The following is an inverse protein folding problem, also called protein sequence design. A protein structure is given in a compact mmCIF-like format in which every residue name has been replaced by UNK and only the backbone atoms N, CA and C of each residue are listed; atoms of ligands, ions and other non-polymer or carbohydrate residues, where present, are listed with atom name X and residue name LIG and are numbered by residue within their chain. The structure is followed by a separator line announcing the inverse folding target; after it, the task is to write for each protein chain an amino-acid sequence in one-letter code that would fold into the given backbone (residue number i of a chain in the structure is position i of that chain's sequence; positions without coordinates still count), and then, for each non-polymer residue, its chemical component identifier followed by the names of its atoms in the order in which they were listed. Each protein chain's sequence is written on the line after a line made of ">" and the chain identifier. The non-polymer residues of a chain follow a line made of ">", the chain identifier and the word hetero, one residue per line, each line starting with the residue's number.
data_IF_337838279362
#
_entry.id   IF_337838279362
#
_cell.length_a   1.000
_cell.length_b   1.000
_cell.length_c   1.000
_cell.angle_alpha   90.00
_cell.angle_beta   90.00
_cell.angle_gamma   90.00
#
_symmetry.space_group_name_H-M   'P 1'
#
loop_
_entity.id
_entity.type
_entity.pdbx_description
1 polymer ?
#
# COMPACT_ATOMS: atom_id res chain seq x y z
N UNK A 1 -8.44 -36.48 22.31
CA UNK A 1 -8.08 -36.70 20.48
C UNK A 1 -9.55 -36.01 20.10
N UNK A 2 -8.39 -34.69 19.34
CA UNK A 2 -9.96 -34.12 18.61
C UNK A 2 -10.27 -34.30 17.50
N UNK A 3 -11.86 -34.42 17.57
CA UNK A 3 -12.49 -34.99 16.33
C UNK A 3 -12.22 -33.99 15.19
N UNK A 4 -11.55 -34.92 14.06
CA UNK A 4 -11.30 -34.64 12.59
C UNK A 4 -12.17 -33.76 11.80
N UNK A 5 -13.11 -34.01 12.20
CA UNK A 5 -14.47 -33.11 11.73
C UNK A 5 -14.26 -31.91 12.62
N UNK A 6 -14.10 -31.23 13.39
CA UNK A 6 -13.76 -30.16 13.72
C UNK A 6 -12.75 -29.76 13.52
N UNK A 7 -11.93 -30.31 13.29
CA UNK A 7 -10.51 -29.39 12.75
C UNK A 7 -10.61 -28.83 11.24
N UNK A 8 -10.97 -29.90 10.33
CA UNK A 8 -11.40 -29.29 9.35
C UNK A 8 -12.50 -28.33 9.10
N UNK A 9 -13.29 -28.44 10.08
CA UNK A 9 -14.63 -27.27 10.16
C UNK A 9 -13.72 -25.85 10.49
N UNK A 10 -12.75 -25.43 11.14
CA UNK A 10 -12.45 -24.59 11.44
C UNK A 10 -11.40 -24.44 10.45
N UNK A 11 -10.53 -25.01 9.62
CA UNK A 11 -9.62 -24.75 8.62
C UNK A 11 -10.73 -24.12 7.54
N UNK A 12 -11.58 -24.52 7.06
CA UNK A 12 -12.53 -23.91 5.98
C UNK A 12 -13.26 -22.46 6.43
N UNK A 13 -13.46 -22.21 7.63
CA UNK A 13 -13.48 -20.84 8.31
C UNK A 13 -12.28 -20.09 8.04
N UNK A 14 -11.03 -20.72 8.19
CA UNK A 14 -9.68 -19.57 8.29
C UNK A 14 -9.32 -19.43 6.73
N UNK A 15 -9.59 -20.36 5.90
CA UNK A 15 -8.92 -19.87 4.90
C UNK A 15 -9.50 -18.78 4.00
N UNK A 16 -10.90 -18.01 3.71
CA UNK A 16 -11.05 -17.01 3.15
C UNK A 16 -10.10 -16.13 3.50
N UNK A 17 -9.85 -15.69 4.98
CA UNK A 17 -9.07 -14.95 5.97
C UNK A 17 -7.91 -14.79 5.25
N UNK A 18 -7.25 -16.05 5.47
CA UNK A 18 -5.94 -16.12 5.46
C UNK A 18 -5.35 -16.13 3.86
N UNK A 19 -6.49 -16.44 2.64
CA UNK A 19 -6.05 -16.12 1.48
C UNK A 19 -5.80 -14.39 1.15
N UNK A 20 -6.90 -14.30 1.58
CA UNK A 20 -7.16 -12.11 1.67
C UNK A 20 -6.01 -11.46 2.55
N UNK A 21 -5.44 -12.51 3.39
CA UNK A 21 -3.98 -11.60 4.01
C UNK A 21 -3.16 -12.36 3.33
N UNK A 22 -2.61 -12.92 3.06
CA UNK A 22 -1.67 -12.98 1.84
C UNK A 22 -1.62 -12.72 0.22
N UNK A 23 -2.83 -12.77 -0.41
CA UNK A 23 -3.04 -11.69 -1.27
C UNK A 23 -2.54 -10.26 -1.14
N UNK A 24 -2.83 -9.52 -0.30
CA UNK A 24 -2.74 -8.29 0.44
C UNK A 24 -1.05 -8.12 1.23
N UNK A 25 -0.45 -9.27 1.76
CA UNK A 25 0.71 -8.97 1.73
C UNK A 25 1.84 -8.70 0.50
N UNK A 26 1.77 -9.73 -0.82
CA UNK A 26 2.06 -10.15 -1.67
C UNK A 26 1.91 -8.17 -2.53
N UNK A 27 0.80 -7.81 -2.61
CA UNK A 27 0.97 -6.43 -3.32
C UNK A 27 1.37 -5.81 -2.27
N UNK A 28 1.39 -5.84 -1.13
CA UNK A 28 2.10 -4.45 -0.22
C UNK A 28 3.22 -4.44 -0.09
N UNK A 29 3.91 -5.55 -0.46
CA UNK A 29 5.39 -5.64 -0.35
C UNK A 29 5.79 -5.28 -1.91
N UNK A 30 5.37 -5.79 -3.10
CA UNK A 30 5.58 -5.13 -4.29
C UNK A 30 5.58 -3.66 -4.17
N UNK A 31 4.00 -2.88 -3.72
CA UNK A 31 3.99 -1.20 -3.74
C UNK A 31 5.19 -1.07 -2.87
N UNK A 32 5.47 -1.43 -2.10
CA UNK A 32 6.58 -1.11 -0.54
C UNK A 32 7.99 -0.74 -1.45
N UNK A 33 8.45 -1.98 -2.27
CA UNK A 33 9.72 -2.16 -2.99
C UNK A 33 9.52 -1.27 -4.09
N UNK A 34 8.52 -1.03 -4.57
CA UNK A 34 7.88 0.17 -5.76
C UNK A 34 8.06 1.69 -5.19
N UNK A 35 7.34 1.68 -3.90
CA UNK A 35 7.64 2.98 -3.33
C UNK A 35 8.74 3.59 -3.02
N UNK A 36 9.94 2.62 -2.72
CA UNK A 36 11.16 3.08 -2.04
C UNK A 36 11.60 3.44 -3.56
N UNK A 37 11.95 2.89 -4.59
CA UNK A 37 12.54 3.17 -6.01
C UNK A 37 11.86 4.45 -6.48
N UNK A 38 10.46 4.91 -5.89
CA UNK A 38 9.60 6.28 -6.49
C UNK A 38 10.31 7.15 -6.02
N UNK A 39 10.59 7.25 -4.43
CA UNK A 39 11.26 8.20 -3.65
C UNK A 39 12.60 8.37 -4.08
N UNK A 40 13.51 7.62 -4.29
CA UNK A 40 14.80 7.94 -5.39
C UNK A 40 15.09 8.21 -5.95
N UNK A 41 13.80 8.00 -6.44
CA UNK A 41 13.51 8.46 -8.11
C UNK A 41 13.24 10.03 -8.13
N UNK A 42 12.30 10.36 -7.40
CA UNK A 42 11.96 11.68 -7.10
C UNK A 42 13.14 12.77 -6.51
N UNK A 43 13.98 12.39 -5.73
CA UNK A 43 15.34 13.21 -5.07
C UNK A 43 15.52 13.44 -6.05
N UNK A 44 15.99 12.97 -7.66
CA UNK A 44 16.29 13.62 -8.53
C UNK A 44 14.96 13.57 -9.99
N UNK A 45 14.09 14.29 -9.59
CA UNK A 45 13.34 14.69 -10.19
C UNK A 45 13.64 15.43 -11.84
N UNK A 46 14.47 16.00 -12.19
CA UNK A 46 14.62 16.55 -13.15
C UNK A 46 15.25 16.09 -14.00
N UNK A 47 16.38 14.93 -13.55
CA UNK A 47 17.18 14.03 -14.49
C UNK A 47 16.18 12.56 -14.75
N UNK A 48 15.61 11.89 -13.80
CA UNK A 48 14.70 11.06 -13.95
C UNK A 48 13.13 10.89 -13.93
N UNK A 49 12.72 12.19 -14.57
CA UNK A 49 11.28 12.27 -14.97
C UNK A 49 10.50 11.48 -15.75
N UNK A 50 11.25 10.60 -16.28
CA UNK A 50 10.33 9.82 -16.79
C UNK A 50 10.07 8.47 -16.46
N UNK A 51 11.52 7.98 -15.94
CA UNK A 51 11.48 7.12 -14.74
C UNK A 51 10.32 7.51 -13.89
N UNK A 52 10.13 8.14 -13.27
CA UNK A 52 9.44 8.44 -11.51
C UNK A 52 7.76 8.53 -12.95
N UNK A 53 7.27 8.66 -13.83
CA UNK A 53 6.11 8.57 -14.93
C UNK A 53 6.09 7.52 -15.00
N UNK A 54 6.93 6.51 -15.36
CA UNK A 54 7.25 5.09 -15.61
C UNK A 54 6.80 4.31 -14.11
N UNK A 55 7.29 4.25 -13.12
CA UNK A 55 7.68 3.93 -11.53
C UNK A 55 5.87 4.27 -10.98
N UNK A 56 5.25 5.44 -10.84
CA UNK A 56 4.75 6.09 -10.96
C UNK A 56 3.49 5.15 -11.36
N UNK A 57 3.17 5.14 -12.46
CA UNK A 57 1.62 4.41 -13.49
C UNK A 57 1.94 2.97 -12.98
N UNK A 58 3.16 2.34 -13.19
CA UNK A 58 3.10 0.91 -12.36
C UNK A 58 2.78 0.91 -10.99
N UNK A 59 3.06 1.40 -10.21
CA UNK A 59 2.78 1.29 -8.75
C UNK A 59 0.82 1.14 -9.21
N UNK A 60 -0.06 1.28 -10.07
CA UNK A 60 -1.36 1.69 -9.88
C UNK A 60 -1.62 -0.04 -9.78
N UNK A 61 -0.96 -1.14 -10.72
CA UNK A 61 -1.77 -2.24 -10.97
C UNK A 61 -1.59 -2.77 -9.22
N UNK A 62 -0.26 -3.14 -8.26
CA UNK A 62 -0.50 -4.00 -7.57
C UNK A 62 -1.19 -2.50 -6.71
N UNK A 63 -1.44 -1.20 -6.44
CA UNK A 63 -2.54 -0.48 -5.79
C UNK A 63 -3.76 -0.81 -5.75
N UNK A 64 -4.15 -1.25 -7.13
CA UNK A 64 -5.74 -1.70 -7.08
C UNK A 64 -6.20 -2.83 -6.50
N UNK A 65 -4.96 -4.04 -6.62
CA UNK A 65 -4.95 -5.20 -5.97
C UNK A 65 -5.34 -5.06 -4.07
N UNK A 66 -4.17 -4.62 -3.90
CA UNK A 66 -4.42 -3.62 -2.36
C UNK A 66 -5.71 -3.21 -2.18
N UNK A 67 -5.99 -2.31 -2.42
CA UNK A 67 -7.37 -1.81 -2.63
C UNK A 67 -8.52 -2.49 -2.43
N UNK A 68 -8.52 -3.15 -3.75
CA UNK A 68 -9.80 -4.41 -3.75
C UNK A 68 -9.42 -5.66 -2.55
N UNK A 69 -8.16 -5.79 -2.78
CA UNK A 69 -8.48 -6.77 -1.42
C UNK A 69 -8.66 -6.33 -0.15
N UNK A 70 -8.31 -4.85 0.53
CA UNK A 70 -8.45 -4.34 1.74
C UNK A 70 -9.70 -4.62 1.75
N UNK A 71 -10.49 -3.98 0.55
CA UNK A 71 -12.14 -3.05 0.43
C UNK A 71 -12.83 -4.12 0.77
N UNK A 72 -12.53 -5.62 -0.27
CA UNK A 72 -13.27 -6.73 0.07
C UNK A 72 -13.05 -7.21 1.49
N UNK A 73 -12.29 -7.09 2.38
CA UNK A 73 -11.99 -7.22 3.92
C UNK A 73 -12.87 -6.58 4.44
N UNK A 74 -12.90 -5.28 4.11
CA UNK A 74 -14.05 -4.33 4.81
C UNK A 74 -14.96 -4.55 4.55
N UNK A 75 -15.69 -4.52 3.47
CA UNK A 75 -17.11 -4.99 2.75
C UNK A 75 -17.49 -6.11 3.66
N UNK A 76 -17.17 -7.11 3.83
CA UNK A 76 -17.53 -8.56 4.67
C UNK A 76 -17.18 -8.71 6.01
N UNK A 77 -16.10 -7.50 6.53
CA UNK A 77 -16.81 -7.50 8.22
C UNK A 77 -17.76 -6.83 8.67
N UNK A 78 -18.35 -5.63 7.71
CA UNK A 78 -19.22 -4.51 7.94
C UNK A 78 -21.01 -5.57 7.56
N UNK A 79 -20.53 -6.19 6.62
CA UNK A 79 -22.03 -7.13 6.19
C UNK A 79 -22.33 -8.22 7.09
N UNK A 80 -21.17 -8.07 7.95
CA UNK A 80 -21.38 -9.09 9.08
C UNK A 80 -21.05 -10.79 8.91
N UNK A 81 -20.11 -10.87 7.68
CA UNK A 81 -19.57 -12.15 7.16
C UNK A 81 -18.89 -12.93 8.82
N UNK A 82 -19.17 -14.17 8.80
CA UNK A 82 -19.13 -14.89 10.62
C UNK A 82 -17.70 -14.69 10.22
N UNK A 83 -16.89 -15.36 9.28
CA UNK A 83 -15.73 -15.56 9.24
C UNK A 83 -14.58 -14.27 9.55
N UNK A 84 -15.41 -13.13 9.04
CA UNK A 84 -14.48 -12.04 9.02
C UNK A 84 -14.60 -11.16 10.33
N UNK A 85 -16.01 -11.29 10.68
CA UNK A 85 -16.36 -11.27 12.35
C UNK A 85 -15.59 -11.36 13.44
N UNK A 86 -15.38 -12.69 13.24
CA UNK A 86 -14.75 -13.60 14.10
C UNK A 86 -12.95 -13.58 13.97
N UNK A 87 -12.35 -12.97 12.85
CA UNK A 87 -10.88 -12.79 13.13
C UNK A 87 -10.57 -10.86 13.12
N UNK A 88 -11.78 -10.40 14.38
CA UNK A 88 -11.93 -9.59 15.53
C UNK A 88 -11.58 -7.75 14.47
N UNK A 89 -12.07 -6.85 14.90
CA UNK A 89 -12.27 -5.81 14.24
C UNK A 89 -10.40 -5.31 14.36
N UNK A 90 -10.14 -4.34 12.81
CA UNK A 90 -8.47 -4.32 12.95
C UNK A 90 -9.20 -3.09 14.29
N UNK A 91 -7.52 -2.29 14.32
CA UNK A 91 -6.70 -1.65 15.55
C UNK A 91 -7.66 -0.17 15.11
N UNK A 92 -8.30 0.37 16.41
CA UNK A 92 -8.87 1.79 15.46
C UNK A 92 -8.12 2.59 15.15
N UNK A 93 -7.00 2.76 16.16
CA UNK A 93 -6.04 3.94 15.32
C UNK A 93 -5.49 4.05 13.92
N UNK A 94 -5.19 2.63 13.40
CA UNK A 94 -5.21 2.59 12.35
C UNK A 94 -6.67 2.28 10.87
N UNK A 95 -7.31 2.67 11.97
CA UNK A 95 -8.97 2.30 10.99
C UNK A 95 -9.34 3.44 10.71
N UNK A 96 -9.10 4.25 11.73
CA UNK A 96 -8.98 5.83 11.40
C UNK A 96 -8.00 6.42 10.23
N UNK A 97 -6.65 6.35 10.49
CA UNK A 97 -6.24 6.73 9.37
C UNK A 97 -6.19 6.20 8.14
N UNK A 98 -7.18 5.18 7.70
CA UNK A 98 -6.97 4.14 6.62
C UNK A 98 -8.15 5.07 5.52
N UNK A 99 -9.11 5.44 5.73
CA UNK A 99 -9.84 6.73 4.77
C UNK A 99 -8.79 7.43 4.44
N UNK A 100 -8.03 8.47 5.63
CA UNK A 100 -7.08 9.81 4.67
C UNK A 100 -6.03 9.44 3.80
N UNK A 101 -5.69 8.03 4.65
CA UNK A 101 -4.40 7.64 3.02
C UNK A 101 -5.45 7.09 1.95
N UNK A 102 -6.18 6.62 2.18
CA UNK A 102 -7.01 5.71 0.75
C UNK A 102 -7.32 7.40 0.14
N UNK A 103 -7.76 8.53 0.65
CA UNK A 103 -8.23 9.58 -0.10
C UNK A 103 -6.96 10.45 -0.73
N UNK A 104 -5.86 10.32 0.02
CA UNK A 104 -4.65 11.11 -0.66
C UNK A 104 -4.35 10.67 -1.27
N UNK A 105 -3.95 9.08 -1.25
CA UNK A 105 -3.29 7.92 -2.93
C UNK A 105 -4.23 8.04 -3.38
N UNK A 106 -5.86 8.55 -3.66
CA UNK A 106 -6.25 8.36 -4.74
C UNK A 106 -5.86 10.05 -5.27
N UNK A 107 -5.80 11.10 -4.45
CA UNK A 107 -5.31 12.58 -4.88
C UNK A 107 -4.31 12.27 -5.85
N UNK A 108 -2.80 11.39 -4.86
CA UNK A 108 -1.47 11.56 -5.33
C UNK A 108 -1.76 10.99 -7.41
N UNK A 109 -2.55 9.75 -7.44
CA UNK A 109 -2.64 9.31 -8.62
C UNK A 109 -3.72 9.83 -9.56
N UNK A 110 -4.22 10.18 -9.35
CA UNK A 110 -5.34 10.91 -10.16
C UNK A 110 -4.76 11.97 -10.96
N UNK A 111 -4.12 13.28 -9.95
CA UNK A 111 -3.23 14.43 -10.41
C UNK A 111 -2.03 13.97 -11.22
N UNK A 112 -1.50 12.70 -11.01
CA UNK A 112 -0.28 12.31 -11.50
C UNK A 112 -1.26 11.47 -13.11
N UNK A 113 -1.55 10.71 -13.02
CA UNK A 113 -2.65 10.57 -14.24
C UNK A 113 -2.87 12.19 -15.13
N UNK A 114 -3.62 12.79 -14.14
CA UNK A 114 -3.83 14.18 -14.99
C UNK A 114 -2.93 15.02 -15.76
N UNK A 115 -1.46 14.53 -14.76
CA UNK A 115 -0.49 15.30 -15.68
C UNK A 115 -0.29 14.81 -16.98
N UNK A 116 -0.10 13.25 -17.34
CA UNK A 116 0.51 12.78 -18.33
C UNK A 116 -0.85 12.56 -19.16
N UNK A 117 -2.44 12.86 -19.04
CA UNK A 117 -3.17 12.52 -19.95
C UNK A 117 -3.89 13.78 -19.99
N UNK A 118 -3.78 15.20 -19.25
CA UNK A 118 -4.53 16.28 -19.41
C UNK A 118 -4.20 17.66 -20.04
N UNK A 119 -3.05 17.46 -20.59
CA UNK A 119 -2.38 18.14 -21.74
C UNK A 119 -2.03 20.10 -20.82
N UNK A 120 -1.80 20.80 -21.44
CA UNK A 120 -1.45 22.37 -20.88
C UNK A 120 -2.55 22.36 -19.88
N UNK A 121 -3.75 22.40 -20.19
CA UNK A 121 -4.62 23.81 -19.83
C UNK A 121 -4.74 23.78 -18.03
N UNK A 122 -4.54 22.46 -17.66
CA UNK A 122 -4.85 21.99 -15.88
C UNK A 122 -3.28 21.86 -15.40
N UNK A 123 -2.39 22.02 -16.50
CA UNK A 123 -0.78 21.35 -15.57
C UNK A 123 -0.50 21.81 -14.65
N UNK A 124 -0.72 23.36 -14.21
CA UNK A 124 -0.33 24.00 -12.88
C UNK A 124 -0.67 23.22 -11.76
N UNK A 125 -2.23 22.96 -11.90
CA UNK A 125 -3.23 22.84 -10.83
C UNK A 125 -3.29 21.37 -10.66
N UNK A 126 -2.65 20.92 -11.26
CA UNK A 126 -2.54 19.19 -11.19
C UNK A 126 -0.78 19.05 -10.48
N UNK A 127 -0.27 19.89 -10.90
CA UNK A 127 1.72 19.93 -10.13
C UNK A 127 1.12 20.54 -8.68
N UNK A 128 0.00 21.36 -8.67
CA UNK A 128 -0.04 21.89 -6.91
C UNK A 128 -0.50 20.64 -6.03
N UNK A 129 -1.78 19.80 -6.64
CA UNK A 129 -2.43 18.72 -6.25
C UNK A 129 -1.38 17.40 -6.14
N UNK A 130 -0.35 17.23 -6.55
CA UNK A 130 -0.16 16.23 -6.64
C UNK A 130 1.60 16.53 -5.76
N UNK A 131 2.14 17.98 -5.91
CA UNK A 131 3.26 18.25 -4.68
C UNK A 131 2.23 17.84 -3.45
N UNK A 132 1.37 18.38 -3.30
CA UNK A 132 0.51 19.15 -2.13
C UNK A 132 0.14 17.81 -1.52
N UNK A 133 -0.35 16.78 -1.85
CA UNK A 133 -0.76 15.17 -1.70
C UNK A 133 0.31 14.24 -1.72
N UNK A 134 1.77 14.02 -2.40
CA UNK A 134 2.65 13.36 -1.72
C UNK A 134 3.08 14.18 -0.13
N UNK A 135 3.10 15.38 -0.57
CA UNK A 135 3.60 16.01 0.96
C UNK A 135 3.03 15.56 2.28
N UNK A 136 1.53 15.04 1.90
CA UNK A 136 0.28 15.04 3.19
C UNK A 136 0.66 13.36 3.26
N UNK A 137 0.48 12.48 2.17
CA UNK A 137 1.03 11.26 2.02
C UNK A 137 1.82 10.65 2.72
N UNK A 138 3.54 11.05 2.59
CA UNK A 138 4.39 10.42 3.46
C UNK A 138 3.93 10.31 4.78
N UNK A 139 3.48 11.01 5.41
CA UNK A 139 3.37 11.17 6.70
C UNK A 139 2.40 9.45 7.25
N UNK A 140 1.79 10.00 6.65
CA UNK A 140 0.41 9.02 6.91
C UNK A 140 0.54 7.39 6.24
N UNK A 141 1.53 7.42 5.27
CA UNK A 141 2.06 5.58 4.38
C UNK A 141 3.28 5.80 5.47
N UNK A 142 4.19 6.58 5.99
CA UNK A 142 5.51 6.03 6.85
C UNK A 142 4.80 5.47 8.14
N UNK A 143 3.74 6.08 9.08
CA UNK A 143 3.29 5.17 9.98
C UNK A 143 2.38 4.14 9.83
N UNK A 144 1.24 3.68 8.25
CA UNK A 144 0.95 2.66 8.19
C UNK A 144 2.12 1.50 7.66
N UNK A 145 3.17 1.88 7.10
CA UNK A 145 4.34 0.86 7.34
C UNK A 145 4.76 0.45 8.50
N UNK A 146 5.14 1.20 9.07
CA UNK A 146 5.93 1.44 10.56
C UNK A 146 4.59 0.46 11.38
N UNK A 147 3.41 0.62 11.22
CA UNK A 147 2.54 0.12 11.45
C UNK A 147 2.57 -1.76 11.36
N UNK A 148 2.77 -2.04 10.66
CA UNK A 148 2.69 -2.96 9.26
C UNK A 148 3.35 -3.89 9.02
N UNK A 149 5.23 -2.96 9.12
CA UNK A 149 5.95 -4.12 8.70
C UNK A 149 6.23 -5.09 8.94
N UNK A 150 6.00 -5.21 10.46
CA UNK A 150 6.60 -6.45 10.97
C UNK A 150 5.36 -7.32 10.68
N UNK A 151 4.06 -7.32 10.65
CA UNK A 151 3.28 -8.22 10.54
C UNK A 151 3.00 -8.32 9.01
N UNK A 152 3.51 -7.68 8.03
CA UNK A 152 3.57 -8.24 6.58
C UNK A 152 5.14 -9.23 6.93
N UNK A 153 5.96 -8.71 6.93
CA UNK A 153 7.34 -9.73 6.95
C UNK A 153 7.15 -11.16 7.56
N UNK A 154 6.48 -11.22 8.95
CA UNK A 154 6.16 -12.72 9.41
C UNK A 154 5.18 -13.26 8.60
N UNK A 155 4.13 -13.04 7.78
CA UNK A 155 3.53 -13.31 6.84
C UNK A 155 4.21 -14.07 5.42
N UNK A 156 4.98 -13.29 5.13
CA UNK A 156 5.71 -13.81 3.64
C UNK A 156 6.93 -14.73 4.14
N UNK A 157 7.43 -14.56 5.45
CA UNK A 157 8.58 -15.49 5.46
C UNK A 157 7.76 -16.69 5.93
N UNK A 158 6.77 -17.14 6.80
CA UNK A 158 6.02 -17.91 7.20
C UNK A 158 5.64 -18.70 5.48
N UNK A 159 5.32 -18.30 4.95
CA UNK A 159 4.62 -19.09 3.37
C UNK A 159 5.67 -19.00 2.56
N UNK A 160 6.77 -18.63 2.14
CA UNK A 160 8.41 -18.79 1.47
C UNK A 160 8.86 -20.20 2.07
N UNK A 161 8.99 -20.10 3.56
CA UNK A 161 9.88 -21.31 4.55
C UNK A 161 9.18 -22.27 4.72
N UNK A 162 7.68 -22.72 3.94
CA UNK A 162 6.80 -23.78 4.14
C UNK A 162 6.16 -23.73 5.35
N UNK A 163 7.00 -22.94 6.57
CA UNK A 163 6.39 -23.30 7.52
C UNK A 163 5.36 -22.67 8.53
N UNK A 164 4.40 -22.38 7.70
CA UNK A 164 3.01 -22.64 7.42
C UNK A 164 2.50 -23.24 8.14
N UNK A 165 1.68 -23.18 9.12
CA UNK A 165 0.93 -24.67 10.03
C UNK A 165 -0.11 -25.03 9.18
N UNK A 166 -0.76 -24.79 7.75
CA UNK A 166 -1.75 -24.95 7.42
C UNK A 166 -1.04 -24.33 5.86
N UNK A 167 -1.41 -25.70 4.87
CA UNK A 167 -1.74 -25.71 3.14
C UNK A 167 -2.98 -24.44 3.09
N UNK A 168 -2.45 -23.63 2.46
CA UNK A 168 -4.08 -22.39 2.12
C UNK A 168 -4.00 -22.48 0.72
N UNK A 169 -4.94 -22.56 -0.02
CA UNK A 169 -5.07 -22.73 -1.01
C UNK A 169 -5.16 -21.81 -2.13
N UNK A 170 -5.31 -21.92 -3.20
CA UNK A 170 -5.41 -21.04 -4.46
C UNK A 170 -3.87 -19.79 -4.18
N UNK A 171 -3.00 -20.50 -4.32
CA UNK A 171 -1.59 -19.69 -4.22
C UNK A 171 -1.33 -18.96 -5.62
N UNK A 172 -1.58 -19.88 -7.31
CA UNK A 172 -1.09 -19.65 -8.04
C UNK A 172 -1.88 -18.66 -8.75
N UNK A 173 -3.78 -18.59 -8.18
CA UNK A 173 -4.28 -17.67 -8.41
C UNK A 173 -4.07 -16.16 -7.78
N UNK A 174 -3.65 -16.04 -6.66
CA UNK A 174 -2.81 -14.88 -5.54
C UNK A 174 -1.83 -14.63 -6.61
N UNK A 175 -0.39 -15.33 -6.79
CA UNK A 175 0.26 -14.87 -8.03
C UNK A 175 -0.04 -14.11 -9.22
N UNK A 176 -0.81 -15.21 -10.04
CA UNK A 176 -1.31 -14.54 -11.40
C UNK A 176 -1.85 -12.92 -11.32
N UNK A 177 -2.74 -12.78 -10.06
CA UNK A 177 -3.28 -11.67 -10.18
C UNK A 177 -2.49 -10.67 -9.95
N UNK A 178 -1.48 -10.73 -9.10
CA UNK A 178 -0.41 -9.65 -8.77
C UNK A 178 0.56 -9.39 -9.87
N UNK A 179 0.44 -10.69 -10.50
CA UNK A 179 1.76 -10.68 -12.04
C UNK A 179 0.92 -9.82 -12.86
N UNK A 180 -0.55 -10.25 -13.14
CA UNK A 180 -0.91 -9.37 -14.27
C UNK A 180 -1.43 -8.48 -14.09
N UNK A 181 -1.69 -7.71 -12.94
CA UNK A 181 -1.76 -6.22 -12.13
C UNK A 181 -0.55 -5.50 -12.47
N UNK A 182 0.76 -6.28 -12.42
CA UNK A 182 2.24 -5.11 -12.97
C UNK A 182 2.38 -5.57 -14.33
N UNK A 183 1.91 -6.56 -15.03
CA UNK A 183 2.11 -6.72 -16.22
C UNK A 183 1.36 -5.29 -17.22
N UNK A 184 -0.14 -5.28 -16.75
CA UNK A 184 -1.02 -4.29 -17.21
C UNK A 184 -0.68 -2.98 -16.92
N UNK A 185 0.20 -2.79 -15.82
CA UNK A 185 0.57 -1.33 -15.30
C UNK A 185 1.61 -1.47 -15.96
N UNK A 186 2.57 -2.54 -16.22
CA UNK A 186 3.87 -2.13 -16.83
C UNK A 186 3.55 -1.69 -18.37
N UNK A 187 2.66 -2.38 -18.94
CA UNK A 187 2.01 -2.05 -20.51
C UNK A 187 1.72 -0.22 -20.30
N UNK A 188 0.77 -0.42 -19.79
CA UNK A 188 0.49 1.06 -19.49
C UNK A 188 1.18 2.07 -18.95
N UNK A 189 2.55 1.85 -18.19
CA UNK A 189 3.77 2.92 -17.95
C UNK A 189 4.70 2.83 -19.02
N UNK A 190 4.87 1.86 -20.38
CA UNK A 190 5.62 1.83 -21.36
C UNK A 190 4.60 2.90 -22.26
N UNK A 191 3.50 2.56 -22.38
CA UNK A 191 2.70 3.41 -23.68
C UNK A 191 2.61 5.50 -23.04
N UNK A 192 2.59 5.49 -21.61
CA UNK A 192 1.98 6.67 -21.04
C UNK A 192 3.74 7.15 -21.06
N UNK A 193 5.05 6.43 -20.82
CA UNK A 193 6.12 7.44 -20.32
C UNK A 193 6.38 7.74 -21.55
N UNK A 194 6.70 9.31 -21.66
CA UNK A 194 7.38 10.18 -22.49
C UNK A 194 8.81 9.87 -22.27
N UNK A 195 9.78 9.38 -23.00
CA UNK A 195 11.03 8.42 -23.43
C UNK A 195 12.14 9.59 -24.14
N UNK A 196 12.09 10.90 -23.13
CA UNK A 196 12.75 11.88 -23.29
C UNK A 196 13.15 12.33 -22.22
N UNK A 197 14.87 12.80 -22.02
CA UNK A 197 15.52 13.53 -20.99
C UNK A 197 14.74 14.71 -20.55
N UNK A 198 14.49 14.62 -19.29
CA UNK A 198 14.05 16.02 -18.49
C UNK A 198 14.88 17.16 -18.19
N UNK A 199 14.48 18.14 -19.29
CA UNK A 199 14.97 19.51 -18.53
C UNK A 199 13.95 20.43 -17.95
N UNK A 200 14.90 20.56 -16.46
CA UNK A 200 14.46 20.78 -15.09
C UNK A 200 15.21 21.63 -14.00
N UNK A 201 14.95 22.18 -13.40
CA UNK A 201 15.89 22.85 -12.46
C UNK A 201 16.51 21.87 -11.79
N UNK A 202 17.54 21.82 -11.39
CA UNK A 202 18.68 21.18 -10.26
C UNK A 202 18.22 20.96 -9.33
N UNK A 203 17.58 20.33 -8.57
CA UNK A 203 17.14 20.42 -6.58
C UNK A 203 16.06 19.31 -6.02
N UNK A 204 16.46 18.89 -5.52
CA UNK A 204 15.38 17.88 -4.62
C UNK A 204 14.32 18.38 -4.39
N UNK A 205 13.02 18.36 -4.91
CA UNK A 205 11.88 18.40 -4.75
C UNK A 205 11.28 19.04 -3.44
N UNK A 206 11.04 20.61 -2.89
CA UNK A 206 10.86 20.76 -1.34
C UNK A 206 9.22 19.89 -0.89
N UNK A 207 8.30 19.64 -1.75
CA UNK A 207 7.73 18.80 -1.17
C UNK A 207 8.24 17.57 -0.94
N UNK A 208 8.83 17.11 -1.53
CA UNK A 208 9.47 15.37 -0.88
C UNK A 208 10.10 16.16 0.66
N UNK A 209 11.23 16.71 0.47
CA UNK A 209 12.12 17.16 2.04
C UNK A 209 10.98 17.42 2.85
N UNK A 210 9.55 18.53 2.69
CA UNK A 210 9.12 18.37 3.52
C UNK A 210 8.30 17.19 3.93
N UNK A 211 7.94 16.38 3.05
CA UNK A 211 7.03 15.54 3.54
C UNK A 211 8.06 14.05 4.49
N UNK A 212 9.05 14.13 3.72
CA UNK A 212 9.81 13.13 4.77
C UNK A 212 10.18 13.44 5.96
N UNK A 213 10.58 15.08 6.70
CA UNK A 213 10.78 15.66 7.77
C UNK A 213 9.40 15.40 8.32
N UNK A 214 8.12 15.25 7.88
CA UNK A 214 7.06 15.02 8.57
C UNK A 214 6.47 13.59 8.87
N UNK A 215 7.19 12.92 7.80
CA UNK A 215 6.90 11.40 8.37
C UNK A 215 7.93 10.71 9.21
N UNK A 216 9.03 10.97 9.40
CA UNK A 216 10.07 10.91 10.37
C UNK A 216 9.62 11.34 11.66
N UNK A 217 8.61 12.90 12.14
CA UNK A 217 7.99 13.48 13.52
C UNK A 217 6.72 12.77 13.57
N UNK A 218 5.98 12.33 12.58
CA UNK A 218 4.64 11.45 12.49
C UNK A 218 4.99 9.98 13.02
N UNK A 219 6.00 9.12 12.90
CA UNK A 219 6.38 7.89 12.92
C UNK A 219 6.81 8.26 14.18
N UNK A 220 7.57 9.20 15.22
CA UNK A 220 8.01 9.37 16.34
C UNK A 220 6.88 9.22 17.25
N UNK A 221 5.72 10.41 16.77
CA UNK A 221 4.64 10.79 17.84
C UNK A 221 3.83 9.77 17.60
N UNK A 222 3.67 8.80 16.63
CA UNK A 222 2.73 7.56 16.76
C UNK A 222 3.39 6.47 17.61
N UNK A 223 5.29 6.23 17.96
CA UNK A 223 5.82 5.65 18.95
C UNK A 223 5.32 5.75 20.26
N UNK A 224 5.29 7.01 20.24
CA UNK A 224 5.00 7.42 21.72
C UNK A 224 3.84 7.49 21.82
N UNK A 225 2.42 7.68 21.29
CA UNK A 225 1.17 7.07 21.77
C UNK A 225 1.40 5.67 22.05
N UNK A 226 2.24 4.61 21.21
CA UNK A 226 1.95 3.24 20.94
C UNK A 226 2.74 2.98 22.81
N UNK A 227 3.06 3.20 23.05
CA UNK A 227 4.33 3.33 24.43
C UNK A 227 3.28 3.65 25.45
N UNK A 228 2.95 4.91 25.22
CA UNK A 228 1.87 5.27 26.68
C UNK A 228 0.28 4.62 26.39
N UNK A 229 0.06 3.94 25.83
CA UNK A 229 -1.28 2.77 25.41
C UNK A 229 -1.02 1.59 26.05
N UNK A 230 0.01 0.88 25.67
CA UNK A 230 0.37 0.14 26.29
C UNK A 230 1.13 0.04 28.24
N UNK A 231 1.55 0.84 28.35
CA UNK A 231 1.53 1.29 29.62
C UNK A 231 0.82 1.73 30.77
N UNK A 232 -0.76 2.08 30.41
CA UNK A 232 -1.81 1.87 31.41
C UNK A 232 -1.91 1.19 32.36
N UNK A 233 -2.00 1.11 33.51
CA UNK A 233 -2.54 -0.21 34.27
C UNK A 233 -3.89 -1.01 34.26
N UNK A 234 -4.44 -2.01 33.67
CA UNK A 234 -5.22 -2.12 34.23
C UNK A 234 -6.23 -2.40 35.33
N UNK A 235 -6.98 -0.96 35.10
CA UNK A 235 -7.93 -0.80 36.26
C UNK A 235 -9.02 -2.04 36.46
#
# INVERSE_FOLDING_TARGET
>A
MQNRKEFYADDNKRFPIERNKRMTAIAGTVLFVLIIAELVITANLAALRSEHIFVGVLLAGPLVVKMCSTGYRFFRYYTKSPEFVRAGPPNILLRLLAPFLVVITILVFISGFGLVLGGHAHEELFIKIHAVSVTLWLPLLAVHIYAYIRKASGLIANDWTGKSKYRVPGREGRLGINVAAIIMSGIAAIIMTPWKAGEGDHGIPSPLIVGIMAAVIAVLIFKLLLRKTNNKPQL
#
